data_IF_299960575017
#
_entry.id   IF_299960575017
#
_cell.length_a   1.000
_cell.length_b   1.000
_cell.length_c   1.000
_cell.angle_alpha   90.00
_cell.angle_beta   90.00
_cell.angle_gamma   90.00
#
_symmetry.space_group_name_H-M   'P 1'
#
loop_
_entity.id
_entity.type
_entity.pdbx_description
1 polymer ?
#
# COMPACT_ATOMS: atom_id res chain seq x y z
N UNK A 1 26.07 28.23 12.89
CA UNK A 1 25.02 27.31 12.02
C UNK A 1 26.03 25.98 11.66
N UNK A 2 25.28 24.56 11.65
CA UNK A 2 26.30 23.60 10.69
C UNK A 2 24.81 22.84 10.41
N UNK A 3 25.33 22.07 9.40
CA UNK A 3 24.30 21.32 8.40
C UNK A 3 24.63 20.06 8.46
N UNK A 4 23.76 18.66 9.50
CA UNK A 4 24.42 17.56 9.32
C UNK A 4 23.51 16.94 8.06
N UNK A 5 23.55 16.35 6.42
CA UNK A 5 23.30 15.74 5.72
C UNK A 5 23.51 14.03 6.03
N UNK A 6 22.71 13.10 6.18
CA UNK A 6 22.97 11.73 6.13
C UNK A 6 21.58 11.01 4.98
N UNK A 7 22.17 9.90 4.53
CA UNK A 7 20.91 9.51 3.52
C UNK A 7 20.42 8.17 4.60
N UNK A 8 19.13 8.10 4.62
CA UNK A 8 18.60 7.15 5.42
C UNK A 8 18.74 5.66 4.90
N UNK A 9 18.65 5.47 3.77
CA UNK A 9 19.45 4.53 2.91
C UNK A 9 20.95 4.31 3.78
N UNK A 10 21.61 5.02 4.09
CA UNK A 10 22.86 4.54 4.82
C UNK A 10 22.96 4.15 6.46
N UNK A 11 21.61 4.16 6.79
CA UNK A 11 20.89 4.06 8.23
C UNK A 11 20.24 2.68 7.98
N UNK A 12 20.94 1.60 9.17
CA UNK A 12 20.22 0.28 9.73
C UNK A 12 18.67 0.60 10.23
N UNK A 13 17.85 0.63 9.25
CA UNK A 13 16.09 1.14 10.00
C UNK A 13 15.58 -0.10 9.13
N UNK A 14 14.60 -0.73 10.02
CA UNK A 14 13.37 -1.60 9.52
C UNK A 14 12.57 -0.14 9.10
N UNK A 15 11.35 -1.25 8.77
CA UNK A 15 10.09 -0.76 7.88
C UNK A 15 9.15 0.70 9.06
N UNK A 16 9.45 0.22 10.42
CA UNK A 16 8.64 0.77 11.57
C UNK A 16 9.77 2.00 11.56
N UNK A 17 10.97 1.28 12.04
CA UNK A 17 11.94 2.55 12.48
C UNK A 17 11.94 3.92 11.45
N UNK A 18 12.22 3.18 10.28
CA UNK A 18 12.07 4.10 8.75
C UNK A 18 10.76 5.29 8.91
N UNK A 19 9.29 4.92 9.00
CA UNK A 19 8.37 5.11 8.94
C UNK A 19 8.09 6.52 10.19
N UNK A 20 7.89 5.73 10.99
CA UNK A 20 8.20 6.89 12.70
C UNK A 20 9.28 7.80 12.09
N UNK A 21 10.39 7.55 11.50
CA UNK A 21 11.51 8.35 11.16
C UNK A 21 11.12 9.66 10.80
N UNK A 22 10.50 9.03 9.77
CA UNK A 22 10.31 10.21 8.97
C UNK A 22 9.25 10.98 9.47
N UNK A 23 8.67 10.41 10.00
CA UNK A 23 7.34 11.44 10.84
C UNK A 23 7.92 12.36 12.11
N UNK A 24 8.53 12.01 12.48
CA UNK A 24 9.47 12.55 13.26
C UNK A 24 10.20 13.79 13.15
N UNK A 25 11.09 13.48 11.56
CA UNK A 25 11.80 14.29 10.81
C UNK A 25 10.93 15.57 10.26
N UNK A 26 10.03 15.19 10.29
CA UNK A 26 9.02 16.39 9.09
C UNK A 26 9.31 16.75 7.83
N UNK A 27 9.56 18.16 7.42
CA UNK A 27 10.27 18.84 6.67
C UNK A 27 11.47 18.48 6.37
N UNK A 28 12.63 18.09 7.06
CA UNK A 28 13.77 17.80 6.99
C UNK A 28 14.21 16.72 5.96
N UNK A 29 12.89 16.03 5.39
CA UNK A 29 13.52 14.91 4.57
C UNK A 29 13.22 14.95 3.59
N UNK A 30 14.16 14.55 2.52
CA UNK A 30 13.95 15.05 0.74
C UNK A 30 13.33 13.28 0.15
N UNK A 31 12.40 13.73 -0.15
CA UNK A 31 12.07 11.69 -0.61
C UNK A 31 12.56 11.73 -1.99
N UNK A 32 13.00 12.72 -2.87
CA UNK A 32 13.83 12.49 -4.35
C UNK A 32 15.06 11.96 -4.09
N UNK A 33 16.04 12.55 -3.10
CA UNK A 33 17.18 12.58 -3.14
C UNK A 33 17.37 11.33 -1.36
N UNK A 34 16.62 11.01 -0.71
CA UNK A 34 16.84 10.44 0.08
C UNK A 34 17.39 10.81 1.43
N UNK A 35 17.52 12.11 1.41
CA UNK A 35 18.31 12.88 2.43
C UNK A 35 17.84 13.68 3.65
N UNK A 36 18.05 12.97 4.90
CA UNK A 36 17.71 14.15 5.87
C UNK A 36 18.69 15.02 6.53
N UNK A 37 18.36 16.67 6.60
CA UNK A 37 18.80 17.40 6.51
C UNK A 37 18.81 17.84 7.99
N UNK A 38 19.64 18.10 8.87
CA UNK A 38 19.58 18.82 10.28
C UNK A 38 20.57 19.92 9.96
N UNK A 39 19.70 21.14 10.32
CA UNK A 39 20.00 22.50 10.48
C UNK A 39 20.38 22.84 11.94
N UNK A 40 21.34 23.23 12.71
CA UNK A 40 21.45 23.59 14.04
C UNK A 40 22.36 24.96 14.05
N UNK A 41 21.79 25.67 14.74
CA UNK A 41 22.00 27.32 14.80
C UNK A 41 22.10 27.83 15.84
N UNK A 42 21.13 27.26 17.29
CA UNK A 42 20.93 27.64 18.50
C UNK A 42 22.20 27.87 19.33
N UNK A 43 23.46 27.38 18.83
CA UNK A 43 24.45 27.63 19.70
C UNK A 43 25.19 28.91 19.56
N UNK A 44 25.98 29.70 20.67
CA UNK A 44 27.13 29.94 20.09
C UNK A 44 28.38 29.68 19.42
N UNK A 45 28.61 28.55 19.85
CA UNK A 45 29.96 28.05 19.24
C UNK A 45 29.39 26.99 18.21
N UNK A 46 30.52 26.94 16.83
CA UNK A 46 30.25 26.10 15.83
C UNK A 46 29.99 24.23 16.93
N UNK A 47 31.16 24.57 17.57
CA UNK A 47 31.78 22.34 18.17
C UNK A 47 30.13 22.07 18.65
N UNK A 48 29.31 22.77 19.57
CA UNK A 48 28.36 22.53 20.32
C UNK A 48 26.93 22.35 19.23
N UNK A 49 27.01 23.14 17.87
CA UNK A 49 26.09 23.02 17.14
C UNK A 49 26.41 21.96 16.42
N UNK A 50 27.30 21.44 16.23
CA UNK A 50 28.00 19.76 15.73
C UNK A 50 27.79 19.14 16.34
N UNK A 51 27.98 19.34 17.66
CA UNK A 51 27.29 18.04 19.09
C UNK A 51 25.97 17.92 19.08
N UNK A 52 24.90 18.93 19.22
CA UNK A 52 23.84 18.97 19.38
C UNK A 52 23.59 18.19 17.77
N UNK A 53 23.71 18.52 16.70
CA UNK A 53 23.28 18.10 15.44
C UNK A 53 23.51 16.39 15.20
N UNK A 54 24.53 16.18 15.74
CA UNK A 54 24.63 14.61 16.19
C UNK A 54 23.64 13.91 17.29
N UNK A 55 23.87 14.85 18.29
CA UNK A 55 22.96 14.58 19.76
C UNK A 55 20.92 14.23 18.68
N UNK A 56 21.26 14.98 18.46
CA UNK A 56 19.38 14.89 17.49
C UNK A 56 19.61 13.72 16.78
N UNK A 57 20.46 13.46 15.58
CA UNK A 57 20.44 12.63 15.22
C UNK A 57 20.40 10.89 15.76
N UNK A 58 21.23 10.68 16.77
CA UNK A 58 21.00 9.70 17.73
C UNK A 58 19.97 9.74 18.19
N UNK A 59 19.07 10.97 18.78
CA UNK A 59 18.09 10.87 19.81
C UNK A 59 16.71 10.46 18.71
N UNK A 60 16.86 10.92 17.20
CA UNK A 60 15.45 10.26 16.57
C UNK A 60 16.07 9.26 16.28
N UNK A 61 16.91 8.34 15.51
CA UNK A 61 17.34 6.93 15.77
C UNK A 61 17.01 6.11 16.26
N UNK A 62 17.38 5.90 17.43
CA UNK A 62 16.96 5.42 18.87
C UNK A 62 15.11 5.45 19.34
N UNK A 63 14.60 6.89 19.20
CA UNK A 63 13.13 6.99 19.46
C UNK A 63 12.45 6.03 17.88
N UNK A 64 13.22 6.07 16.88
CA UNK A 64 12.11 5.21 15.72
C UNK A 64 12.20 3.88 16.25
N UNK A 65 13.21 3.41 17.01
CA UNK A 65 13.08 2.15 17.05
C UNK A 65 12.21 1.66 18.29
N UNK A 66 11.52 2.31 18.79
CA UNK A 66 10.99 2.44 19.85
C UNK A 66 9.33 2.14 19.79
N UNK A 67 8.90 1.05 19.70
CA UNK A 67 7.38 0.99 19.77
C UNK A 67 6.50 1.34 20.89
N UNK A 68 6.02 2.73 21.12
CA UNK A 68 5.44 3.07 22.25
C UNK A 68 3.53 2.38 21.92
N UNK A 69 2.89 2.56 23.22
CA UNK A 69 1.52 1.79 23.10
C UNK A 69 0.23 2.65 22.06
N UNK A 70 0.68 3.65 22.11
CA UNK A 70 -0.48 4.35 21.33
C UNK A 70 -0.02 4.56 19.78
N UNK A 71 0.86 3.78 19.03
CA UNK A 71 1.21 3.26 17.85
C UNK A 71 0.50 1.98 17.58
N UNK A 72 -0.13 1.59 18.18
CA UNK A 72 -1.37 0.92 17.53
C UNK A 72 -2.73 1.39 17.36
N UNK A 73 -3.27 2.79 18.16
CA UNK A 73 -4.19 3.28 17.63
C UNK A 73 -4.16 4.14 16.18
N UNK A 74 -2.91 3.94 14.84
CA UNK A 74 -3.06 4.38 13.85
C UNK A 74 -3.81 4.27 12.78
N UNK A 75 -4.62 5.26 12.69
CA UNK A 75 -6.02 5.24 11.67
C UNK A 75 -5.22 4.78 9.95
N UNK A 76 -6.40 4.02 9.36
CA UNK A 76 -5.81 3.75 7.72
C UNK A 76 -5.21 4.98 7.41
N UNK A 77 -5.96 6.54 7.36
CA UNK A 77 -5.73 7.77 7.14
C UNK A 77 -4.53 8.17 7.31
N UNK A 78 -3.64 7.49 8.23
CA UNK A 78 -2.61 8.08 8.91
C UNK A 78 -1.08 6.96 8.76
N UNK A 79 -1.64 5.40 6.92
CA UNK A 79 -0.86 4.74 6.78
C UNK A 79 -0.01 5.85 5.66
N UNK A 80 1.52 5.10 5.50
CA UNK A 80 2.12 5.71 4.19
C UNK A 80 1.79 5.14 3.52
N UNK A 81 1.39 4.17 3.46
CA UNK A 81 0.75 2.84 1.99
C UNK A 81 -0.16 2.66 2.39
N UNK A 82 -0.86 2.01 1.18
CA UNK A 82 -2.09 1.27 1.47
C UNK A 82 -1.69 -0.57 1.66
N UNK A 83 -2.50 -1.01 2.45
CA UNK A 83 -1.95 -2.75 3.03
C UNK A 83 -3.58 -3.13 2.60
N UNK A 84 -3.40 -4.27 2.20
CA UNK A 84 -4.33 -5.04 1.08
C UNK A 84 -5.25 -5.48 2.73
N UNK A 85 -4.35 -6.04 3.74
CA UNK A 85 -4.78 -6.57 4.61
C UNK A 85 -5.33 -6.25 6.00
N UNK A 86 -6.74 -6.66 5.68
CA UNK A 86 -7.55 -5.69 7.25
C UNK A 86 -8.60 -4.55 6.42
N UNK A 87 -7.86 -4.37 4.93
CA UNK A 87 -8.46 -3.13 4.44
C UNK A 87 -10.16 -3.54 4.08
N UNK A 88 -11.01 -2.57 3.87
CA UNK A 88 -12.43 -2.73 3.28
C UNK A 88 -12.56 -3.21 2.08
N UNK A 89 -11.39 -3.20 0.89
CA UNK A 89 -11.54 -3.67 -0.21
C UNK A 89 -11.39 -5.47 -0.24
N UNK A 90 -10.08 -5.52 0.50
CA UNK A 90 -10.38 -7.50 0.96
C UNK A 90 -11.74 -7.84 1.60
N UNK A 91 -12.36 -7.25 2.24
CA UNK A 91 -13.53 -7.44 3.20
C UNK A 91 -14.56 -7.39 2.15
N UNK A 92 -14.65 -6.79 1.41
CA UNK A 92 -15.83 -6.39 -0.11
C UNK A 92 -15.32 -7.76 -1.00
N UNK A 93 -14.36 -8.16 -1.38
CA UNK A 93 -13.67 -9.14 -2.30
C UNK A 93 -14.66 -10.17 -1.21
N UNK A 94 -13.95 -10.86 -0.01
CA UNK A 94 -14.25 -11.94 0.57
C UNK A 94 -16.02 -12.31 0.75
N UNK A 95 -16.44 -11.42 0.83
CA UNK A 95 -17.98 -10.91 0.80
C UNK A 95 -18.58 -11.81 -0.66
N UNK A 96 -18.30 -10.88 -1.66
CA UNK A 96 -18.42 -11.02 -3.12
C UNK A 96 -18.33 -12.23 -3.33
N UNK A 97 -17.06 -12.91 -3.19
CA UNK A 97 -17.03 -14.39 -3.72
C UNK A 97 -18.34 -15.25 -2.66
N UNK A 98 -18.06 -15.23 -1.38
CA UNK A 98 -18.96 -16.32 -0.63
C UNK A 98 -20.36 -15.96 -1.25
N UNK A 99 -20.76 -14.58 -1.69
CA UNK A 99 -22.44 -14.41 -1.79
C UNK A 99 -22.36 -15.16 -3.38
N UNK A 100 -21.92 -15.33 -3.90
CA UNK A 100 -21.25 -16.20 -5.29
C UNK A 100 -21.59 -17.76 -5.12
N UNK A 101 -20.50 -17.94 -4.22
CA UNK A 101 -20.62 -19.45 -4.10
C UNK A 101 -21.94 -20.09 -3.09
N UNK A 102 -22.69 -18.84 -2.93
CA UNK A 102 -24.26 -19.35 -2.21
C UNK A 102 -25.41 -19.64 -3.60
N UNK A 103 -24.73 -18.57 -4.13
CA UNK A 103 -25.90 -18.24 -5.87
C UNK A 103 -25.53 -19.39 -6.46
N UNK A 104 -24.60 -20.01 -6.60
CA UNK A 104 -23.66 -21.30 -7.74
C UNK A 104 -24.22 -22.48 -7.35
N UNK A 105 -24.33 -22.47 -6.06
CA UNK A 105 -24.61 -23.82 -5.29
C UNK A 105 -26.36 -24.03 -5.84
N UNK A 106 -26.91 -23.11 -6.47
CA UNK A 106 -28.23 -23.59 -7.26
C UNK A 106 -27.67 -23.74 -8.30
N UNK A 107 -27.28 -23.28 -9.15
CA UNK A 107 -26.69 -23.73 -10.73
C UNK A 107 -25.77 -24.56 -11.15
N UNK A 108 -26.16 -25.74 -11.80
CA UNK A 108 -25.36 -26.72 -11.93
C UNK A 108 -24.52 -26.03 -13.34
N UNK A 109 -24.44 -24.67 -13.93
CA UNK A 109 -23.48 -24.27 -14.87
C UNK A 109 -22.32 -23.74 -14.43
N UNK A 110 -21.19 -24.25 -15.62
CA UNK A 110 -19.59 -24.25 -15.38
C UNK A 110 -19.17 -22.42 -15.04
N UNK A 111 -20.00 -21.75 -15.02
CA UNK A 111 -19.32 -20.33 -15.29
C UNK A 111 -18.20 -19.81 -14.72
N UNK A 112 -18.25 -20.29 -13.44
CA UNK A 112 -17.17 -19.58 -12.24
C UNK A 112 -16.37 -20.70 -11.59
N UNK A 113 -15.34 -21.63 -12.53
CA UNK A 113 -14.59 -22.90 -11.66
C UNK A 113 -13.75 -22.81 -10.34
N UNK A 114 -13.14 -21.42 -10.70
CA UNK A 114 -12.23 -20.69 -9.07
C UNK A 114 -12.86 -20.40 -7.69
N UNK A 115 -14.67 -20.51 -7.86
CA UNK A 115 -15.69 -20.46 -6.82
C UNK A 115 -16.52 -21.56 -6.43
N UNK A 116 -16.24 -22.16 -7.06
CA UNK A 116 -16.89 -23.45 -7.58
C UNK A 116 -15.82 -24.53 -6.88
N UNK A 117 -14.63 -24.93 -7.47
CA UNK A 117 -13.93 -25.76 -6.47
C UNK A 117 -13.49 -25.08 -5.11
N UNK A 118 -14.33 -24.17 -4.44
CA UNK A 118 -13.64 -24.02 -3.17
C UNK A 118 -15.05 -24.57 -2.21
N UNK A 119 -14.44 -24.87 -1.57
CA UNK A 119 -15.98 -26.05 -0.07
C UNK A 119 -16.53 -24.78 -0.01
N UNK A 120 -18.19 -25.30 0.78
CA UNK A 120 -18.91 -24.51 1.25
C UNK A 120 -18.75 -24.21 3.00
N UNK A 121 -17.88 -24.54 3.36
CA UNK A 121 -17.13 -24.90 4.73
C UNK A 121 -15.63 -23.76 4.22
N UNK A 122 -15.40 -23.05 3.16
CA UNK A 122 -14.52 -22.78 3.33
C UNK A 122 -14.19 -21.48 4.57
N UNK A 123 -12.68 -21.39 4.86
CA UNK A 123 -12.31 -19.83 5.87
C UNK A 123 -12.39 -18.57 5.13
N UNK A 124 -12.11 -17.85 5.55
CA UNK A 124 -11.64 -16.47 4.67
C UNK A 124 -10.75 -16.74 4.04
N UNK A 125 -9.69 -17.23 5.16
CA UNK A 125 -7.85 -17.13 4.47
C UNK A 125 -8.34 -18.20 3.35
N UNK A 126 -8.90 -19.20 2.98
CA UNK A 126 -9.09 -20.05 1.93
C UNK A 126 -9.18 -19.06 0.51
N UNK A 127 -10.50 -18.44 1.22
CA UNK A 127 -10.98 -17.17 -0.01
C UNK A 127 -9.83 -16.23 -0.22
N UNK A 128 -9.09 -15.77 0.53
CA UNK A 128 -7.66 -14.86 0.09
C UNK A 128 -6.60 -15.72 -0.49
N UNK A 129 -7.08 -17.57 -0.34
CA UNK A 129 -5.66 -17.65 -0.98
C UNK A 129 -6.21 -17.84 -2.82
N UNK A 130 -7.16 -17.45 -3.16
CA UNK A 130 -7.56 -17.58 -4.58
C UNK A 130 -7.02 -16.55 -5.30
N UNK A 131 -6.26 -17.23 -6.25
CA UNK A 131 -5.15 -16.49 -7.32
C UNK A 131 -6.19 -15.47 -7.92
N UNK A 132 -7.16 -15.12 -8.14
CA UNK A 132 -8.21 -13.95 -8.63
C UNK A 132 -8.52 -12.43 -7.67
N UNK A 133 -8.61 -13.11 -6.47
CA UNK A 133 -8.73 -12.42 -5.11
C UNK A 133 -7.05 -11.80 -5.15
N UNK A 134 -6.03 -12.69 -4.97
CA UNK A 134 -4.88 -12.01 -4.79
C UNK A 134 -4.38 -11.56 -5.95
N UNK A 135 -5.13 -11.56 -7.94
CA UNK A 135 -4.63 -10.55 -8.75
C UNK A 135 -5.43 -9.68 -8.70
N UNK A 136 -6.91 -9.76 -7.87
CA UNK A 136 -7.21 -8.02 -7.55
C UNK A 136 -6.92 -7.32 -6.35
N UNK A 137 -6.36 -7.83 -5.09
CA UNK A 137 -5.51 -7.10 -4.20
C UNK A 137 -4.22 -6.49 -5.07
N UNK A 138 -3.50 -7.06 -5.54
CA UNK A 138 -1.81 -6.85 -6.16
C UNK A 138 -2.65 -5.43 -7.27
N UNK A 139 -3.67 -5.69 -7.75
CA UNK A 139 -3.99 -4.28 -8.74
C UNK A 139 -4.49 -3.32 -7.99
N UNK A 140 -5.48 -3.36 -6.71
CA UNK A 140 -5.64 -2.26 -6.09
C UNK A 140 -4.43 -1.39 -4.97
N UNK A 141 -3.40 -2.24 -4.56
CA UNK A 141 -2.34 -2.58 -4.31
C UNK A 141 -1.46 -1.05 -4.76
N UNK A 142 -1.20 -2.04 -6.41
CA UNK A 142 -0.57 -1.03 -7.28
C UNK A 142 -1.21 0.29 -7.20
N UNK A 143 -2.83 0.20 -7.57
CA UNK A 143 -3.43 1.72 -7.79
C UNK A 143 -2.89 2.60 -6.26
N UNK A 144 -3.08 2.32 -5.68
CA UNK A 144 -3.34 3.17 -4.48
C UNK A 144 -1.37 3.57 -3.88
N UNK A 145 -0.79 2.74 -4.12
CA UNK A 145 1.12 2.86 -3.70
C UNK A 145 1.81 3.27 -4.84
N UNK A 146 1.59 2.83 -6.10
CA UNK A 146 2.15 3.55 -7.17
C UNK A 146 1.79 3.98 -7.96
N UNK A 147 0.10 4.56 -7.59
CA UNK A 147 -0.01 5.49 -8.54
C UNK A 147 -1.17 5.22 -9.74
N UNK A 148 -2.15 5.90 -9.79
CA UNK A 148 -2.87 6.46 -10.93
C UNK A 148 -1.89 6.12 -12.87
N UNK A 149 -1.73 5.08 -13.16
CA UNK A 149 -1.89 5.10 -14.59
C UNK A 149 -2.47 4.31 -15.63
N UNK A 150 -2.49 4.47 -17.30
CA UNK A 150 -3.35 3.41 -17.72
C UNK A 150 -2.85 1.74 -17.71
N UNK A 151 -1.80 1.51 -17.32
CA UNK A 151 -1.35 0.03 -17.07
C UNK A 151 -1.92 -0.73 -15.77
N UNK A 152 -1.93 0.18 -14.84
CA UNK A 152 -2.44 -0.28 -13.18
C UNK A 152 -4.01 -0.39 -13.63
N UNK A 153 -4.66 0.84 -14.21
CA UNK A 153 -6.17 0.40 -14.46
C UNK A 153 -6.45 -0.66 -15.37
N UNK A 154 -5.73 -0.84 -16.47
CA UNK A 154 -6.42 -1.84 -17.02
C UNK A 154 -5.96 -3.31 -16.22
N UNK A 155 -4.99 -3.14 -15.92
CA UNK A 155 -4.65 -4.60 -14.87
C UNK A 155 -5.54 -4.92 -13.81
N UNK A 156 -6.01 -3.58 -12.72
CA UNK A 156 -7.49 -3.69 -12.44
C UNK A 156 -8.43 -4.10 -12.68
N UNK A 157 -8.93 -3.26 -14.24
CA UNK A 157 -9.41 -3.89 -15.41
C UNK A 157 -10.06 -5.58 -15.41
N UNK A 158 -8.88 -5.92 -15.89
CA UNK A 158 -8.45 -7.38 -15.97
C UNK A 158 -8.66 -8.72 -14.62
N UNK A 159 -7.97 -7.84 -13.78
CA UNK A 159 -8.51 -8.24 -11.96
C UNK A 159 -9.58 -8.86 -12.19
N UNK A 160 -10.73 -7.61 -11.93
CA UNK A 160 -11.81 -7.73 -11.70
C UNK A 160 -12.78 -8.54 -12.53
N UNK A 161 -12.19 -8.47 -13.86
CA UNK A 161 -13.09 -9.21 -14.81
C UNK A 161 -12.75 -10.81 -14.74
N UNK A 162 -12.07 -10.57 -14.31
CA UNK A 162 -11.24 -12.42 -13.84
C UNK A 162 -12.46 -13.05 -13.02
N UNK A 163 -12.00 -12.24 -11.63
CA UNK A 163 -13.19 -12.72 -10.54
C UNK A 163 -14.73 -12.61 -10.58
N UNK A 164 -14.94 -11.99 -11.42
CA UNK A 164 -16.33 -11.94 -11.86
C UNK A 164 -16.87 -12.90 -13.01
N UNK A 165 -15.88 -13.53 -13.80
CA UNK A 165 -15.82 -14.40 -14.67
C UNK A 165 -16.46 -13.96 -15.85
N UNK A 166 -16.24 -11.72 -16.27
CA UNK A 166 -16.12 -11.57 -16.94
C UNK A 166 -15.85 -11.70 -18.60
N UNK A 167 -15.99 -12.24 -19.82
CA UNK A 167 -14.77 -12.19 -21.11
C UNK A 167 -14.57 -10.73 -21.16
N UNK A 168 -13.02 -10.16 -20.88
CA UNK A 168 -12.07 -9.08 -21.27
C UNK A 168 -12.43 -8.65 -22.65
N UNK A 169 -13.43 -8.80 -23.41
CA UNK A 169 -13.27 -8.42 -24.57
C UNK A 169 -14.51 -7.71 -25.22
N UNK A 170 -15.69 -7.49 -24.23
CA UNK A 170 -16.43 -6.97 -23.70
C UNK A 170 -16.72 -5.66 -23.85
N UNK A 171 -15.40 -4.50 -23.20
CA UNK A 171 -15.55 -3.88 -22.18
C UNK A 171 -14.49 -2.64 -22.98
N UNK A 172 -14.28 -3.04 -24.04
CA UNK A 172 -13.46 -1.72 -25.09
C UNK A 172 -14.63 -1.05 -25.66
N UNK A 173 -14.62 0.43 -25.35
CA UNK A 173 -15.51 1.63 -25.83
C UNK A 173 -15.20 1.02 -27.57
N UNK A 174 -16.53 0.77 -28.48
CA UNK A 174 -16.19 0.73 -29.85
C UNK A 174 -15.80 1.97 -30.26
N UNK A 175 -14.68 2.22 -30.74
CA UNK A 175 -13.90 3.70 -31.13
C UNK A 175 -15.13 4.13 -32.24
N UNK A 176 -15.88 5.09 -32.20
CA UNK A 176 -16.91 6.07 -33.03
C UNK A 176 -16.28 6.31 -34.08
N UNK A 177 -16.45 5.41 -35.26
CA UNK A 177 -15.96 6.30 -36.04
C UNK A 177 -17.03 7.41 -36.86
N UNK A 178 -16.54 8.55 -36.28
CA UNK A 178 -17.01 9.54 -37.03
C UNK A 178 -16.55 9.90 -38.39
N UNK A 179 -17.02 9.31 -39.20
CA UNK A 179 -17.47 9.58 -40.34
C UNK A 179 -17.70 11.23 -40.72
N UNK A 180 -16.93 11.84 -40.75
CA UNK A 180 -17.17 13.57 -41.30
C UNK A 180 -17.85 13.38 -42.84
N UNK A 181 -19.11 13.12 -42.90
CA UNK A 181 -19.86 14.14 -44.35
C UNK A 181 -19.76 15.51 -44.70
#
# INVERSE_FOLDING_TARGET
IVTLRVKLSDLELDYHARDKLLRLAGDRYDPATDVLTIVTDRCPLKKQNYDYAHYLLTAVYHESWKTEPWEADKAESDMECFFWEKSRSEANAVQFVRRLQQSLAEQDETTLPHVQSLSPECTDDDVKAVAEVKDYGEAVCEIHNGGESEQAWEKYKRSVCSLLGLKHAQLSPEAGEVQAS
#
